data_IF_729675546122
#
_entry.id   IF_729675546122
#
_cell.length_a   1.000
_cell.length_b   1.000
_cell.length_c   1.000
_cell.angle_alpha   90.00
_cell.angle_beta   90.00
_cell.angle_gamma   90.00
#
_symmetry.space_group_name_H-M   'P 1'
#
loop_
_entity.id
_entity.type
_entity.pdbx_description
1 polymer ?
#
# COMPACT_ATOMS: atom_id res chain seq x y z
N UNK A 1 -7.96 20.63 13.82
CA UNK A 1 -8.76 22.14 14.84
C UNK A 1 -9.36 23.14 13.24
N UNK A 2 -10.36 22.88 13.17
CA UNK A 2 -11.70 23.72 12.88
C UNK A 2 -12.89 23.30 12.61
N UNK A 3 -13.62 23.10 13.91
CA UNK A 3 -14.87 23.14 14.00
C UNK A 3 -15.95 24.13 13.85
N UNK A 4 -17.27 24.00 13.85
CA UNK A 4 -18.43 24.93 13.52
C UNK A 4 -18.71 25.80 12.29
N UNK A 5 -19.07 24.73 11.20
CA UNK A 5 -20.29 25.15 10.15
C UNK A 5 -21.30 25.23 11.09
N UNK A 6 -22.01 26.84 11.54
CA UNK A 6 -23.37 26.78 11.94
C UNK A 6 -24.06 26.78 10.34
N UNK A 7 -24.87 26.19 10.48
CA UNK A 7 -26.10 25.69 9.85
C UNK A 7 -27.69 26.69 10.26
N UNK A 8 -27.82 27.88 9.64
CA UNK A 8 -28.42 28.91 10.00
C UNK A 8 -29.61 28.05 8.80
N UNK A 9 -30.90 27.23 9.96
CA UNK A 9 -32.11 26.81 9.02
C UNK A 9 -32.95 28.17 9.34
N UNK A 10 -33.11 28.78 8.18
CA UNK A 10 -34.25 29.63 8.06
C UNK A 10 -34.77 29.31 6.72
N UNK A 11 -36.13 28.69 6.53
CA UNK A 11 -36.93 29.43 5.43
C UNK A 11 -38.43 28.38 5.58
N UNK A 12 -39.35 29.51 5.50
CA UNK A 12 -40.62 28.77 6.32
C UNK A 12 -41.47 28.05 4.96
N UNK A 13 -42.18 27.09 4.65
CA UNK A 13 -43.62 26.98 4.35
C UNK A 13 -43.43 26.08 2.94
N UNK A 14 -44.18 25.13 2.54
CA UNK A 14 -44.23 24.49 1.46
C UNK A 14 -43.66 23.86 0.46
N UNK A 15 -43.77 22.91 -0.60
CA UNK A 15 -43.24 21.68 -0.87
C UNK A 15 -42.53 21.10 -1.76
N UNK A 16 -41.65 20.96 -1.79
CA UNK A 16 -41.18 20.26 -2.98
C UNK A 16 -39.64 19.14 -2.13
N UNK A 17 -40.37 18.13 -2.02
CA UNK A 17 -39.90 16.53 -2.07
C UNK A 17 -38.68 16.22 -2.61
N UNK A 18 -37.67 16.88 -3.06
CA UNK A 18 -36.43 16.90 -3.74
C UNK A 18 -35.45 16.14 -2.76
N UNK A 19 -35.25 15.33 -2.15
CA UNK A 19 -34.12 15.15 -1.59
C UNK A 19 -32.71 14.92 -2.62
N UNK A 20 -32.27 16.09 -2.97
CA UNK A 20 -31.09 15.56 -3.31
C UNK A 20 -30.53 14.91 -2.36
N UNK A 21 -29.83 13.75 -2.38
CA UNK A 21 -28.90 13.29 -1.44
C UNK A 21 -27.57 13.76 -2.24
N UNK A 22 -26.74 14.42 -1.63
CA UNK A 22 -25.08 14.73 -1.54
C UNK A 22 -24.36 13.31 -1.31
N UNK A 23 -24.30 12.67 -2.68
CA UNK A 23 -23.64 11.20 -2.55
C UNK A 23 -22.15 12.06 -1.22
N UNK A 24 -21.75 11.91 -0.57
CA UNK A 24 -20.24 11.84 -0.03
C UNK A 24 -19.31 10.41 -0.70
N UNK A 25 -18.63 10.90 -2.06
CA UNK A 25 -18.04 10.03 -2.08
C UNK A 25 -16.35 9.92 -1.40
N UNK A 26 -16.30 8.83 -0.67
CA UNK A 26 -14.98 8.75 0.05
C UNK A 26 -14.25 8.37 -0.95
N UNK A 27 -12.81 8.93 -1.19
CA UNK A 27 -11.77 8.71 -2.21
C UNK A 27 -10.64 7.55 -0.76
N UNK A 28 -10.77 6.04 -1.18
CA UNK A 28 -9.57 5.63 -0.30
C UNK A 28 -8.61 6.01 -0.97
N UNK A 29 -7.02 5.85 -0.24
CA UNK A 29 -5.85 6.11 -0.78
C UNK A 29 -5.31 4.88 -1.28
N UNK A 30 -4.75 4.74 -2.50
CA UNK A 30 -4.20 3.42 -3.49
C UNK A 30 -3.30 2.85 -2.46
N UNK A 31 -3.20 1.58 -2.25
CA UNK A 31 -3.04 0.20 -1.95
C UNK A 31 -1.76 -0.30 -2.60
N UNK A 32 -0.64 -0.26 -2.37
CA UNK A 32 0.29 -0.64 -2.90
C UNK A 32 0.45 -2.57 -2.52
N UNK A 33 1.25 -3.62 -3.44
CA UNK A 33 1.60 -4.80 -3.05
C UNK A 33 2.41 -4.87 -3.84
N UNK A 34 3.88 -5.04 -3.41
CA UNK A 34 5.48 -5.43 -3.17
C UNK A 34 5.48 -7.21 -3.49
N UNK A 35 5.60 -7.49 -4.95
CA UNK A 35 5.42 -8.99 -4.99
C UNK A 35 6.92 -9.09 -5.53
N UNK A 36 7.52 -10.25 -5.11
CA UNK A 36 8.97 -10.71 -5.25
C UNK A 36 9.25 -12.24 -5.51
N UNK A 37 10.71 -12.72 -5.15
CA UNK A 37 11.02 -13.75 -5.57
C UNK A 37 12.60 -14.01 -5.39
N UNK A 38 13.15 -14.92 -4.23
CA UNK A 38 14.12 -14.96 -3.49
C UNK A 38 14.57 -16.69 -4.18
N UNK A 39 15.69 -16.66 -4.52
CA UNK A 39 16.53 -17.96 -5.19
C UNK A 39 17.79 -18.58 -4.77
N UNK A 40 18.20 -19.63 -4.51
CA UNK A 40 19.13 -19.89 -3.89
C UNK A 40 19.98 -19.81 -5.44
N UNK A 41 21.51 -19.24 -5.58
CA UNK A 41 22.40 -19.14 -6.94
C UNK A 41 23.26 -20.58 -6.28
N UNK A 42 23.17 -21.62 -7.07
CA UNK A 42 24.25 -22.78 -6.93
C UNK A 42 25.30 -22.68 -7.57
N UNK A 43 25.78 -21.89 -8.55
CA UNK A 43 26.38 -21.45 -9.55
C UNK A 43 27.68 -20.09 -9.42
N UNK A 44 27.40 -18.95 -8.79
CA UNK A 44 27.89 -18.04 -8.39
C UNK A 44 28.27 -17.01 -9.41
N UNK A 45 27.55 -17.15 -10.57
CA UNK A 45 27.41 -16.03 -11.85
C UNK A 45 26.27 -14.91 -11.50
N UNK A 46 26.26 -14.68 -10.27
CA UNK A 46 24.86 -13.37 -10.29
C UNK A 46 23.58 -13.06 -11.52
N UNK A 47 22.65 -14.23 -12.13
CA UNK A 47 21.75 -14.28 -12.42
C UNK A 47 20.87 -15.36 -12.26
N UNK A 48 19.85 -15.28 -12.31
CA UNK A 48 18.54 -16.54 -12.64
C UNK A 48 18.76 -17.22 -13.14
N UNK A 49 18.99 -18.74 -13.53
CA UNK A 49 19.20 -19.30 -14.62
C UNK A 49 18.52 -21.34 -14.21
N UNK A 50 18.68 -22.01 -15.35
CA UNK A 50 17.83 -23.26 -14.90
C UNK A 50 18.14 -24.27 -13.76
N UNK A 51 19.12 -23.64 -12.88
CA UNK A 51 19.81 -24.21 -11.74
C UNK A 51 19.35 -23.72 -10.83
N UNK A 52 18.80 -22.42 -10.84
CA UNK A 52 18.45 -21.82 -9.45
C UNK A 52 17.45 -22.28 -8.89
N UNK A 53 17.42 -22.66 -7.62
CA UNK A 53 16.79 -23.04 -6.78
C UNK A 53 15.80 -22.32 -5.57
N UNK A 54 14.15 -22.21 -5.24
CA UNK A 54 13.47 -21.13 -4.90
C UNK A 54 14.05 -21.61 -3.42
N UNK A 55 14.21 -20.19 -2.80
CA UNK A 55 14.63 -20.20 -1.51
C UNK A 55 13.39 -20.01 -0.15
N UNK A 56 12.82 -20.65 0.06
CA UNK A 56 11.66 -20.60 1.09
C UNK A 56 12.07 -20.37 2.68
N UNK A 57 11.17 -19.62 3.27
CA UNK A 57 11.89 -19.01 4.69
C UNK A 57 13.15 -17.86 4.46
N UNK A 58 13.03 -16.79 4.19
CA UNK A 58 13.95 -16.24 3.27
C UNK A 58 13.15 -14.68 4.13
N UNK A 59 14.46 -14.31 4.84
CA UNK A 59 13.58 -12.96 5.33
C UNK A 59 14.29 -12.06 4.25
N UNK A 60 12.93 -11.00 3.80
CA UNK A 60 13.29 -9.52 3.04
C UNK A 60 12.76 -8.91 3.50
N UNK A 61 13.63 -7.67 3.54
CA UNK A 61 13.46 -6.38 4.17
C UNK A 61 13.20 -5.17 3.10
N UNK A 62 12.22 -4.98 2.72
CA UNK A 62 11.96 -3.24 2.06
C UNK A 62 12.30 -1.70 2.93
N UNK A 63 12.95 -1.00 2.04
CA UNK A 63 13.52 0.06 2.59
C UNK A 63 12.81 1.08 1.40
N UNK A 64 12.09 1.90 1.96
CA UNK A 64 12.07 2.97 0.91
C UNK A 64 13.02 3.98 1.85
N UNK A 65 14.06 5.03 0.64
CA UNK A 65 14.70 5.76 1.41
C UNK A 65 14.04 7.58 1.05
N UNK A 66 14.20 8.24 1.70
CA UNK A 66 13.94 9.65 1.51
C UNK A 66 15.07 9.94 0.91
N UNK A 67 14.77 11.42 0.47
CA UNK A 67 15.80 12.22 -0.50
C UNK A 67 17.31 12.73 0.29
N UNK A 68 16.85 12.64 1.60
CA UNK A 68 18.57 12.95 2.62
C UNK A 68 18.97 11.46 2.51
N UNK A 69 20.59 11.66 2.31
CA UNK A 69 20.84 10.14 2.63
C UNK A 69 21.26 9.40 4.50
N UNK A 70 20.50 8.78 4.15
CA UNK A 70 20.41 7.59 5.21
C UNK A 70 18.75 8.07 5.82
N UNK A 71 17.72 8.93 5.08
CA UNK A 71 16.40 8.79 5.68
C UNK A 71 15.63 7.65 5.57
N UNK A 72 15.88 6.65 6.23
CA UNK A 72 14.48 5.80 5.63
C UNK A 72 13.00 5.86 6.29
N UNK A 73 12.14 6.25 5.09
CA UNK A 73 10.41 6.77 5.27
C UNK A 73 9.90 5.86 5.76
N UNK A 74 10.12 4.37 5.41
CA UNK A 74 9.38 2.94 5.53
C UNK A 74 10.08 1.95 5.42
N UNK A 75 9.70 1.27 6.18
CA UNK A 75 10.15 -0.16 6.38
C UNK A 75 9.20 -1.44 6.49
N UNK A 76 9.69 -2.35 5.98
CA UNK A 76 8.85 -3.45 5.85
C UNK A 76 9.71 -5.24 5.71
N UNK A 77 9.38 -5.97 6.79
CA UNK A 77 10.02 -7.21 6.51
C UNK A 77 8.66 -8.39 6.39
N UNK A 78 9.47 -9.55 5.31
CA UNK A 78 8.84 -10.55 5.28
C UNK A 78 9.15 -11.67 4.98
N UNK A 79 9.19 -12.81 4.86
CA UNK A 79 9.15 -13.77 4.71
C UNK A 79 8.65 -14.53 3.50
N UNK A 80 9.39 -15.85 2.71
CA UNK A 80 9.33 -15.92 1.43
C UNK A 80 8.39 -17.33 1.39
N UNK A 81 7.27 -17.45 0.87
CA UNK A 81 6.89 -19.12 1.15
C UNK A 81 7.52 -20.46 0.08
N UNK A 82 6.99 -21.32 0.40
CA UNK A 82 7.54 -22.49 -0.74
C UNK A 82 7.85 -22.47 -1.82
N UNK A 83 7.24 -21.71 -2.47
CA UNK A 83 7.67 -21.16 -4.22
C UNK A 83 9.09 -20.00 -3.80
N UNK A 84 9.38 -19.59 -2.61
CA UNK A 84 10.67 -19.07 -2.68
C UNK A 84 9.82 -17.15 -3.13
N UNK A 85 8.42 -16.78 -2.88
CA UNK A 85 7.64 -15.96 -3.82
C UNK A 85 7.47 -15.22 -2.45
N UNK A 86 7.52 -13.65 -2.16
CA UNK A 86 6.74 -12.75 -1.15
C UNK A 86 5.82 -12.04 -1.81
N UNK A 87 4.67 -11.63 -1.21
CA UNK A 87 3.30 -10.49 -1.39
C UNK A 87 2.60 -10.86 -0.91
#
# INVERSE_FOLDING_TARGET
MSGLTRVALLFAGGPVLAVFLPGVARATAPEFFIVGEVYCEVCRINFINKLSEPMPGAKVKLECKGEEAGNITYTQEGETNESGRIG
#
